data_IF_608610393012
#
_entry.id   IF_608610393012
#
_cell.length_a   1.000
_cell.length_b   1.000
_cell.length_c   1.000
_cell.angle_alpha   90.00
_cell.angle_beta   90.00
_cell.angle_gamma   90.00
#
_symmetry.space_group_name_H-M   'P 1'
#
loop_
_entity.id
_entity.type
_entity.pdbx_description
1 polymer ?
#
# COMPACT_ATOMS: atom_id res chain seq x y z
N UNK A 1 6.15 12.10 -6.22
CA UNK A 1 7.70 11.22 -6.43
C UNK A 1 6.74 9.38 -6.93
N UNK A 2 7.34 9.74 -8.00
CA UNK A 2 7.21 7.66 -8.21
C UNK A 2 7.31 6.94 -7.34
N UNK A 3 6.23 6.29 -7.86
CA UNK A 3 5.34 5.19 -6.83
C UNK A 3 5.15 5.46 -5.54
N UNK A 4 4.28 6.18 -5.59
CA UNK A 4 3.25 6.46 -4.19
C UNK A 4 1.71 6.32 -4.75
N UNK A 5 1.05 4.87 -5.28
CA UNK A 5 0.12 4.91 -5.97
C UNK A 5 -1.09 5.01 -4.96
N UNK A 6 -0.60 5.27 -3.70
CA UNK A 6 -1.94 5.13 -3.05
C UNK A 6 -1.90 6.64 -2.51
N UNK A 7 -1.67 7.82 -3.49
CA UNK A 7 -2.13 8.86 -3.51
C UNK A 7 -1.98 9.49 -4.90
N UNK A 8 -2.91 9.08 -5.86
CA UNK A 8 -2.65 9.35 -7.39
C UNK A 8 -2.85 11.35 -7.16
N UNK A 9 -1.91 11.87 -8.47
CA UNK A 9 -2.46 13.21 -8.94
C UNK A 9 -3.62 12.90 -9.97
N UNK A 10 -4.73 12.43 -9.66
CA UNK A 10 -6.15 12.66 -10.11
C UNK A 10 -7.53 13.46 -9.55
N UNK A 11 -8.15 13.61 -9.64
CA UNK A 11 -9.09 14.53 -8.75
C UNK A 11 -10.31 13.56 -8.54
N UNK A 12 -10.22 12.67 -10.18
CA UNK A 12 -11.53 11.75 -10.15
C UNK A 12 -11.04 10.39 -9.26
N UNK A 13 -10.30 10.31 -8.66
CA UNK A 13 -9.92 9.18 -7.85
C UNK A 13 -9.37 9.33 -6.04
N UNK A 14 -8.94 10.64 -6.39
CA UNK A 14 -8.87 11.24 -4.59
C UNK A 14 -10.20 11.56 -4.18
N UNK A 15 -11.32 11.87 -5.32
CA UNK A 15 -12.81 12.29 -4.87
C UNK A 15 -13.23 11.11 -4.08
N UNK A 16 -13.26 10.00 -4.94
CA UNK A 16 -13.92 8.75 -4.90
C UNK A 16 -13.61 8.09 -3.62
N UNK A 17 -12.26 7.86 -3.16
CA UNK A 17 -11.39 7.95 -1.84
C UNK A 17 -12.08 8.51 -0.61
N UNK A 18 -12.31 9.63 -1.25
CA UNK A 18 -12.84 11.07 -0.10
C UNK A 18 -14.56 10.30 0.05
N UNK A 19 -15.35 10.21 -0.89
CA UNK A 19 -16.51 9.40 -0.85
C UNK A 19 -16.48 8.05 0.22
N UNK A 20 -15.64 7.48 -0.20
CA UNK A 20 -15.40 6.03 0.03
C UNK A 20 -15.14 5.76 1.96
N UNK A 21 -14.38 6.70 1.58
CA UNK A 21 -14.09 7.25 3.54
C UNK A 21 -15.23 7.54 4.32
N UNK A 22 -15.74 8.80 3.91
CA UNK A 22 -17.32 8.98 4.82
C UNK A 22 -17.89 8.14 4.73
N UNK A 23 -17.75 6.74 3.72
CA UNK A 23 -19.07 6.58 3.88
C UNK A 23 -18.41 5.29 4.65
N UNK A 24 -17.16 5.20 4.74
CA UNK A 24 -16.77 3.83 5.67
C UNK A 24 -16.43 4.53 7.58
N UNK A 25 -16.54 5.72 7.31
CA UNK A 25 -17.05 6.26 8.95
C UNK A 25 -18.28 6.63 9.19
N UNK A 26 -19.59 6.30 7.96
CA UNK A 26 -20.53 6.00 8.36
C UNK A 26 -21.31 4.96 8.87
N UNK A 27 -20.41 3.67 8.57
CA UNK A 27 -20.91 2.54 8.57
C UNK A 27 -21.45 2.00 9.67
N UNK A 28 -22.83 2.00 10.57
CA UNK A 28 -22.83 1.02 11.45
C UNK A 28 -22.70 0.20 11.37
N UNK A 29 -22.38 -0.99 12.67
CA UNK A 29 -22.70 -2.26 13.04
C UNK A 29 -21.59 -3.06 12.13
N UNK A 30 -20.25 -2.27 11.77
CA UNK A 30 -19.20 -3.34 11.55
C UNK A 30 -18.33 -4.50 12.56
N UNK A 31 -18.48 -5.61 11.98
CA UNK A 31 -18.23 -6.76 13.03
C UNK A 31 -16.94 -7.52 12.98
N UNK A 32 -16.58 -6.68 11.52
CA UNK A 32 -15.18 -7.61 10.62
C UNK A 32 -15.21 -6.71 9.55
N UNK A 33 -13.63 -7.00 9.61
CA UNK A 33 -13.26 -5.96 8.63
C UNK A 33 -13.87 -6.47 6.49
N UNK A 34 -14.29 -5.56 6.22
CA UNK A 34 -15.04 -5.53 5.00
C UNK A 34 -14.03 -4.82 3.60
N UNK A 35 -15.13 -4.07 3.20
CA UNK A 35 -14.66 -3.29 2.41
C UNK A 35 -14.33 -1.55 2.35
N UNK A 36 -13.92 -1.30 4.28
CA UNK A 36 -14.26 0.01 4.46
C UNK A 36 -12.65 0.38 3.64
N UNK A 37 -12.40 2.04 3.73
CA UNK A 37 -11.15 2.41 3.50
C UNK A 37 -11.40 3.95 4.56
N UNK A 38 -10.47 4.09 5.45
CA UNK A 38 -10.12 4.84 6.44
C UNK A 38 -9.27 6.09 6.01
N UNK A 39 -9.48 6.98 5.26
CA UNK A 39 -8.71 8.14 4.91
C UNK A 39 -8.96 9.49 5.91
N UNK A 40 -8.02 10.03 7.06
CA UNK A 40 -8.00 11.16 7.77
C UNK A 40 -6.61 11.74 7.42
N UNK A 41 -7.36 13.44 7.52
CA UNK A 41 -6.66 14.57 7.07
C UNK A 41 -5.99 15.15 8.54
N UNK A 42 -4.32 15.61 8.23
CA UNK A 42 -4.66 16.54 9.45
C UNK A 42 -4.58 17.75 8.96
N UNK A 43 -4.90 19.18 9.70
CA UNK A 43 -5.11 20.26 9.17
C UNK A 43 -4.44 21.29 10.58
N UNK A 44 -4.22 22.40 10.37
CA UNK A 44 -3.80 23.18 10.90
C UNK A 44 -4.75 23.92 12.08
N UNK A 45 -5.18 23.50 13.29
CA UNK A 45 -6.41 24.72 13.91
C UNK A 45 -6.05 26.10 13.77
N UNK A 46 -5.40 26.76 13.60
CA UNK A 46 -4.93 28.16 13.38
C UNK A 46 -5.10 28.44 12.19
N UNK A 47 -4.60 28.16 11.13
CA UNK A 47 -4.89 28.60 10.17
C UNK A 47 -5.65 27.71 8.84
N UNK A 48 -6.60 26.44 9.11
CA UNK A 48 -7.53 26.06 8.50
C UNK A 48 -6.91 25.14 7.39
N UNK A 49 -5.47 25.36 7.32
CA UNK A 49 -4.68 24.29 6.06
C UNK A 49 -4.52 23.27 6.17
N UNK A 50 -4.67 21.95 5.41
CA UNK A 50 -4.81 20.87 5.26
C UNK A 50 -2.95 20.42 5.51
N UNK A 51 -2.05 20.14 6.68
CA UNK A 51 -0.88 19.85 6.55
C UNK A 51 -0.75 18.23 6.11
N UNK A 52 -1.48 17.09 5.72
CA UNK A 52 -1.43 16.31 5.01
C UNK A 52 -3.02 14.93 5.12
N UNK A 53 -2.45 13.82 4.55
CA UNK A 53 -3.10 12.79 5.07
C UNK A 53 -2.41 11.64 4.86
N UNK A 54 -3.71 10.67 5.58
CA UNK A 54 -3.13 9.27 6.13
C UNK A 54 -4.32 8.15 5.77
N UNK A 55 -4.03 7.16 5.77
CA UNK A 55 -4.74 5.81 4.86
C UNK A 55 -4.33 4.73 5.99
N UNK A 56 -6.18 3.91 5.80
CA UNK A 56 -6.32 2.59 6.16
C UNK A 56 -7.14 2.07 5.67
N UNK A 57 -6.66 0.50 5.01
CA UNK A 57 -7.65 -0.27 4.51
C UNK A 57 -7.92 -1.55 5.39
N UNK A 58 -9.29 -1.17 5.68
CA UNK A 58 -9.77 -2.39 6.30
C UNK A 58 -9.28 -3.83 6.05
N UNK A 59 -9.14 -3.95 4.95
CA UNK A 59 -9.16 -5.44 4.23
C UNK A 59 -8.92 -5.43 2.50
N UNK A 60 -7.68 -5.46 2.48
CA UNK A 60 -6.90 -5.39 1.13
C UNK A 60 -7.62 -6.67 0.30
N UNK A 61 -7.36 -6.42 -1.19
CA UNK A 61 -7.95 -7.74 -1.89
C UNK A 61 -9.64 -7.77 -1.82
N UNK A 62 -10.29 -7.41 -1.68
CA UNK A 62 -11.88 -7.49 -0.88
C UNK A 62 -12.53 -7.08 -3.00
N UNK A 63 -12.16 -6.03 -3.37
CA UNK A 63 -12.85 -5.48 -4.82
C UNK A 63 -12.26 -5.83 -5.72
N UNK A 64 -10.56 -5.77 -5.52
CA UNK A 64 -9.34 -5.68 -6.66
C UNK A 64 -8.48 -6.50 -6.01
N UNK A 65 -7.67 -7.61 -6.33
CA UNK A 65 -7.10 -8.71 -6.36
C UNK A 65 -5.31 -7.78 -5.34
N UNK A 66 -5.09 -7.79 -4.20
CA UNK A 66 -3.75 -7.18 -4.22
C UNK A 66 -2.58 -8.27 -4.00
N UNK A 67 -1.83 -7.78 -5.45
CA UNK A 67 -0.65 -8.89 -5.68
C UNK A 67 0.58 -8.65 -5.02
N UNK A 68 1.28 -9.71 -4.49
CA UNK A 68 2.70 -9.23 -4.09
C UNK A 68 3.64 -10.76 -4.34
N UNK A 69 4.96 -10.52 -4.76
CA UNK A 69 6.21 -11.94 -4.43
C UNK A 69 6.28 -12.24 -2.87
N UNK A 70 6.48 -13.46 -2.77
CA UNK A 70 6.87 -13.76 -1.59
C UNK A 70 8.15 -14.24 -2.02
N UNK A 71 9.35 -13.80 -0.93
CA UNK A 71 10.86 -14.70 -1.06
C UNK A 71 10.41 -16.11 -0.35
N UNK A 72 10.84 -17.01 -1.18
CA UNK A 72 10.97 -18.25 -0.29
C UNK A 72 12.77 -18.85 -0.53
N UNK A 73 12.75 -20.04 -0.10
CA UNK A 73 14.20 -20.23 -0.39
C UNK A 73 14.10 -22.09 -0.74
N UNK A 74 14.45 -22.54 -1.84
CA UNK A 74 14.85 -23.82 -2.07
C UNK A 74 15.80 -24.46 -1.70
N UNK A 75 16.25 -25.54 -1.06
CA UNK A 75 17.45 -26.38 -1.05
C UNK A 75 17.92 -27.86 -2.24
N UNK A 76 18.51 -27.49 -2.87
CA UNK A 76 18.95 -28.32 -3.78
C UNK A 76 20.26 -28.81 -3.13
N UNK A 77 19.93 -30.25 -2.83
CA UNK A 77 21.37 -31.15 -2.43
C UNK A 77 21.23 -32.48 -3.03
N UNK A 78 22.48 -33.08 -3.44
CA UNK A 78 22.94 -34.09 -4.30
C UNK A 78 24.18 -34.27 -3.45
N UNK A 79 24.09 -35.44 -2.95
CA UNK A 79 24.94 -36.34 -1.38
C UNK A 79 25.69 -36.83 -2.63
N UNK A 80 25.34 -37.30 -3.90
CA UNK A 80 26.49 -37.78 -5.01
C UNK A 80 27.46 -36.73 -5.48
N UNK A 81 27.03 -35.29 -5.89
CA UNK A 81 27.75 -34.73 -6.06
C UNK A 81 28.31 -33.55 -4.99
N UNK A 82 28.48 -33.86 -3.40
CA UNK A 82 28.57 -33.44 -2.85
C UNK A 82 27.73 -31.86 -2.34
N UNK A 83 26.79 -31.64 -3.51
CA UNK A 83 26.63 -30.04 -3.69
C UNK A 83 25.42 -29.83 -2.45
N UNK A 84 25.18 -29.02 -2.05
CA UNK A 84 23.97 -28.09 -1.47
C UNK A 84 24.05 -26.75 -1.49
N UNK A 85 22.80 -26.49 -2.35
CA UNK A 85 22.68 -25.15 -3.11
C UNK A 85 21.41 -24.98 -2.23
N UNK A 86 21.37 -23.79 -1.86
CA UNK A 86 20.20 -22.64 -1.32
C UNK A 86 19.94 -21.70 -2.54
N UNK A 87 18.47 -21.49 -2.95
CA UNK A 87 18.18 -20.37 -4.00
C UNK A 87 17.32 -19.42 -3.25
N UNK A 88 17.21 -18.58 -3.73
CA UNK A 88 16.27 -17.84 -3.50
C UNK A 88 15.05 -17.96 -4.56
N UNK A 89 13.71 -17.96 -4.06
CA UNK A 89 12.74 -18.19 -5.53
C UNK A 89 11.66 -16.91 -5.09
N UNK A 90 10.96 -16.11 -6.18
CA UNK A 90 9.98 -15.49 -5.75
C UNK A 90 8.52 -16.01 -6.51
N UNK A 91 7.40 -16.13 -5.84
CA UNK A 91 6.64 -16.68 -6.24
C UNK A 91 5.18 -15.23 -5.58
N UNK A 92 5.14 -15.19 -7.05
CA UNK A 92 3.53 -14.52 -7.56
C UNK A 92 2.16 -14.56 -6.75
N UNK A 93 1.66 -13.81 -6.02
CA UNK A 93 0.08 -14.46 -5.06
C UNK A 93 -0.31 -13.16 -4.53
N UNK A 94 -1.71 -13.45 -4.10
CA UNK A 94 -1.98 -12.48 -3.16
C UNK A 94 -2.12 -13.25 -2.02
N UNK A 95 -1.30 -13.50 -1.19
CA UNK A 95 -1.42 -14.01 0.39
C UNK A 95 -1.96 -13.12 1.44
N UNK A 96 -1.48 -12.58 1.09
CA UNK A 96 -2.11 -10.57 2.11
C UNK A 96 -3.63 -10.53 1.93
N UNK A 97 -4.58 -11.04 1.52
CA UNK A 97 -5.73 -10.68 1.14
C UNK A 97 -6.50 -10.83 2.57
N UNK A 98 -7.28 -9.76 2.55
CA UNK A 98 -8.50 -9.85 4.02
C UNK A 98 -7.13 -8.95 5.13
N UNK A 99 -6.14 -8.93 5.01
CA UNK A 99 -5.39 -8.59 6.16
C UNK A 99 -5.83 -6.75 5.75
N UNK A 100 -5.84 -6.21 7.03
CA UNK A 100 -5.69 -4.66 6.58
C UNK A 100 -4.30 -3.73 6.55
N UNK A 101 -3.99 -2.76 5.97
CA UNK A 101 -2.65 -2.09 5.38
C UNK A 101 -2.71 -0.50 5.71
N UNK A 102 -1.75 0.06 6.73
CA UNK A 102 -1.54 0.95 6.75
C UNK A 102 -0.93 1.35 5.64
N UNK A 103 -2.12 2.31 4.91
CA UNK A 103 -1.65 2.87 3.47
C UNK A 103 -1.03 4.57 3.83
N UNK A 104 -0.76 5.27 1.95
CA UNK A 104 -0.91 6.75 2.72
C UNK A 104 -0.60 7.21 3.55
N UNK A 105 0.90 7.74 3.39
CA UNK A 105 1.30 8.76 4.52
C UNK A 105 1.99 10.07 3.92
N UNK A 106 1.38 10.52 3.84
CA UNK A 106 1.80 12.03 3.33
C UNK A 106 1.83 13.72 4.44
N UNK A 107 2.87 14.41 4.55
CA UNK A 107 2.88 15.50 4.86
C UNK A 107 3.37 16.08 3.94
N UNK A 108 2.94 17.54 3.47
CA UNK A 108 3.31 18.71 2.98
C UNK A 108 4.79 19.24 3.34
N UNK A 109 5.69 19.76 2.86
CA UNK A 109 7.04 19.71 3.37
C UNK A 109 7.60 21.01 4.81
N UNK A 110 6.36 21.93 4.29
CA UNK A 110 6.28 22.80 5.37
C UNK A 110 6.21 22.13 7.02
N UNK A 111 4.82 21.03 6.87
CA UNK A 111 4.75 20.03 8.09
C UNK A 111 5.60 18.95 8.35
N UNK A 112 6.50 18.80 7.68
CA UNK A 112 7.66 17.69 8.24
C UNK A 112 8.62 18.06 8.72
N UNK A 113 7.98 18.27 10.59
CA UNK A 113 8.82 19.17 11.30
C UNK A 113 8.21 18.13 12.55
N UNK A 114 9.18 18.37 13.64
CA UNK A 114 9.11 18.12 14.82
C UNK A 114 8.02 16.80 15.18
N UNK A 115 6.70 16.61 15.72
CA UNK A 115 6.44 15.30 15.78
C UNK A 115 4.92 15.37 15.02
N UNK A 116 4.51 15.62 14.02
CA UNK A 116 3.76 16.05 13.03
C UNK A 116 3.49 14.29 12.27
N UNK A 117 4.55 13.90 11.62
CA UNK A 117 4.70 12.54 10.58
C UNK A 117 4.77 11.69 11.85
N UNK A 118 4.90 11.62 12.99
CA UNK A 118 4.43 10.96 14.27
C UNK A 118 2.97 10.76 14.77
N UNK A 119 2.78 11.69 14.82
CA UNK A 119 0.80 11.81 14.89
C UNK A 119 -0.01 11.15 13.75
N UNK A 120 0.21 11.43 12.40
CA UNK A 120 -0.38 11.35 11.29
C UNK A 120 -0.03 9.38 11.11
N UNK A 121 1.19 9.43 11.31
CA UNK A 121 1.20 7.88 11.65
C UNK A 121 0.60 7.03 12.50
N UNK A 122 0.55 8.25 14.10
CA UNK A 122 0.15 6.77 15.24
C UNK A 122 -1.53 6.82 15.18
N UNK A 123 -1.89 7.80 14.78
CA UNK A 123 -3.53 8.28 14.89
C UNK A 123 -4.28 6.90 14.07
N UNK A 124 -3.55 6.42 12.76
CA UNK A 124 -4.26 4.88 12.44
C UNK A 124 -4.01 3.98 13.35
N UNK A 125 -3.36 3.63 14.18
CA UNK A 125 -3.25 2.87 15.13
C UNK A 125 -4.18 2.89 16.44
N UNK A 126 -4.23 4.00 16.80
CA UNK A 126 -5.40 4.69 17.83
C UNK A 126 -6.66 4.20 17.61
N UNK A 127 -6.68 4.51 15.84
CA UNK A 127 -8.16 4.04 15.87
C UNK A 127 -8.85 2.72 15.07
N UNK A 128 -7.87 1.95 14.89
CA UNK A 128 -7.44 0.51 15.02
C UNK A 128 -7.85 -0.01 16.45
N UNK A 129 -7.10 0.73 17.82
CA UNK A 129 -7.06 0.19 18.51
C UNK A 129 -8.56 0.69 19.54
N UNK A 130 -9.13 1.96 19.43
CA UNK A 130 -10.78 2.28 19.38
C UNK A 130 -11.73 1.04 18.73
N UNK A 131 -11.52 0.54 17.36
CA UNK A 131 -12.40 -0.03 16.55
C UNK A 131 -12.15 -1.31 16.22
N UNK A 132 -11.35 -2.05 17.28
CA UNK A 132 -10.41 -3.74 16.90
C UNK A 132 -11.35 -4.64 15.57
N UNK A 133 -12.41 -4.66 15.73
CA UNK A 133 -13.54 -5.38 14.83
C UNK A 133 -13.75 -5.31 13.34
N UNK A 134 -12.95 -3.69 13.23
CA UNK A 134 -13.15 -3.06 11.73
C UNK A 134 -11.99 -3.81 10.74
N UNK A 135 -10.35 -4.05 11.41
CA UNK A 135 -9.45 -4.48 11.38
C UNK A 135 -9.17 -5.89 11.53
N UNK A 136 -8.06 -6.27 10.63
CA UNK A 136 -7.38 -7.56 10.74
C UNK A 136 -6.48 -7.72 11.89
N UNK A 137 -6.14 -9.13 12.55
CA UNK A 137 -5.49 -8.96 13.47
C UNK A 137 -4.44 -8.77 12.61
N UNK A 138 -3.71 -9.32 11.49
CA UNK A 138 -2.43 -8.85 10.87
C UNK A 138 -2.60 -7.83 10.40
N UNK A 139 -1.58 -6.63 10.33
CA UNK A 139 -1.67 -5.87 9.70
C UNK A 139 -0.30 -5.38 9.53
N UNK A 140 0.03 -4.67 8.00
CA UNK A 140 1.08 -4.51 7.29
C UNK A 140 1.16 -2.94 6.63
N UNK A 141 2.41 -2.52 5.97
CA UNK A 141 2.06 -1.51 5.25
C UNK A 141 3.25 -1.78 3.88
N UNK A 142 2.97 -1.40 2.57
CA UNK A 142 3.84 -1.61 2.06
C UNK A 142 4.77 -0.63 1.44
N UNK A 143 6.05 -0.63 1.85
CA UNK A 143 7.19 0.47 1.73
C UNK A 143 7.54 0.89 0.00
N UNK A 144 7.85 2.03 -0.25
CA UNK A 144 7.89 2.17 -1.84
C UNK A 144 9.41 1.61 -1.91
N UNK A 145 9.23 1.04 -3.25
CA UNK A 145 10.55 0.09 -3.43
C UNK A 145 11.49 1.44 -3.83
N UNK A 146 12.73 0.91 -4.05
CA UNK A 146 13.73 1.74 -4.95
C UNK A 146 13.48 2.55 -6.26
N UNK A 147 13.52 3.67 -6.33
CA UNK A 147 13.62 4.09 -7.87
C UNK A 147 15.06 5.27 -8.12
N UNK A 148 15.50 4.82 -8.94
CA UNK A 148 16.15 6.46 -9.34
C UNK A 148 15.82 8.07 -9.80
N UNK A 149 16.57 9.23 -9.75
CA UNK A 149 15.85 9.86 -10.04
C UNK A 149 14.90 10.77 -11.47
N UNK A 150 15.09 9.47 -11.92
CA UNK A 150 14.06 9.54 -13.15
C UNK A 150 12.60 8.95 -12.91
N UNK A 151 12.92 8.49 -12.43
CA UNK A 151 11.44 7.21 -11.63
C UNK A 151 11.85 5.48 -11.94
N UNK A 152 13.34 5.30 -12.34
CA UNK A 152 13.21 3.91 -13.15
C UNK A 152 13.45 3.23 -11.94
N UNK A 153 12.45 1.89 -11.81
CA UNK A 153 13.02 0.98 -10.45
C UNK A 153 13.66 -0.41 -11.64
N UNK A 154 14.80 -0.77 -10.77
CA UNK A 154 15.63 -1.62 -11.41
C UNK A 154 15.08 -2.88 -11.40
N UNK A 155 13.80 -3.08 -10.41
CA UNK A 155 13.84 -4.30 -10.18
C UNK A 155 11.94 -4.35 -10.76
N UNK A 156 11.50 -3.38 -11.44
CA UNK A 156 10.39 -3.28 -12.64
C UNK A 156 11.34 -3.57 -13.93
N UNK A 157 12.30 -3.22 -13.86
CA UNK A 157 13.15 -2.83 -15.36
C UNK A 157 13.33 -4.43 -15.84
N UNK A 158 14.17 -5.30 -14.74
CA UNK A 158 13.84 -6.72 -14.58
C UNK A 158 12.67 -7.35 -15.05
N UNK A 159 11.92 -7.03 -14.47
CA UNK A 159 10.12 -7.55 -14.70
C UNK A 159 9.71 -7.32 -15.91
N UNK A 160 10.50 -6.31 -16.35
CA UNK A 160 9.50 -5.74 -17.70
C UNK A 160 10.32 -6.63 -18.99
N UNK A 161 11.25 -6.61 -18.89
CA UNK A 161 12.66 -7.14 -19.56
C UNK A 161 12.50 -8.93 -19.94
N UNK A 162 11.63 -9.71 -19.41
CA UNK A 162 11.17 -10.93 -18.71
C UNK A 162 9.58 -11.70 -18.54
N UNK A 163 9.02 -10.81 -18.59
CA UNK A 163 7.70 -11.30 -18.26
C UNK A 163 6.59 -9.98 -19.01
N UNK A 164 6.95 -8.54 -19.09
CA UNK A 164 5.79 -7.96 -19.35
C UNK A 164 6.21 -6.59 -20.53
N UNK A 165 5.46 -6.56 -21.54
CA UNK A 165 5.65 -5.83 -22.57
C UNK A 165 5.45 -3.60 -22.47
N UNK A 166 5.03 -3.50 -20.91
CA UNK A 166 4.79 -2.30 -20.65
C UNK A 166 5.65 -1.51 -19.57
N UNK A 167 6.35 -0.32 -20.08
CA UNK A 167 6.99 0.95 -19.07
C UNK A 167 6.10 0.91 -17.83
N UNK A 168 7.15 0.99 -16.74
CA UNK A 168 7.04 1.16 -15.81
C UNK A 168 6.34 2.64 -15.10
N UNK A 169 5.99 3.78 -15.70
CA UNK A 169 5.35 4.67 -15.69
C UNK A 169 4.28 4.52 -15.94
N UNK A 170 3.57 3.58 -17.38
CA UNK A 170 2.43 3.44 -17.38
C UNK A 170 1.96 2.40 -16.62
N UNK A 171 2.86 1.59 -15.74
CA UNK A 171 2.23 0.55 -15.13
C UNK A 171 1.80 0.85 -13.40
N UNK A 172 2.39 1.99 -12.97
CA UNK A 172 2.53 2.58 -11.97
C UNK A 172 1.61 3.55 -11.75
N UNK A 173 0.94 4.56 -12.84
CA UNK A 173 -0.43 5.04 -13.02
C UNK A 173 -0.96 4.12 -13.42
N UNK A 174 -1.63 3.02 -14.04
CA UNK A 174 -2.57 2.00 -14.56
C UNK A 174 -3.10 1.37 -12.96
N UNK A 175 -2.09 1.35 -12.17
CA UNK A 175 -1.74 0.49 -10.41
C UNK A 175 -2.27 1.73 -9.79
N UNK A 176 -2.33 2.69 -9.70
CA UNK A 176 -2.36 4.00 -9.45
C UNK A 176 -4.21 4.49 -9.38
N UNK A 177 -4.85 4.32 -10.66
CA UNK A 177 -5.96 4.47 -11.02
C UNK A 177 -7.10 2.89 -10.83
N UNK A 178 -6.41 2.26 -10.22
CA UNK A 178 -6.94 0.34 -9.88
C UNK A 178 -7.11 -0.37 -11.01
N UNK A 179 -6.93 0.06 -12.06
CA UNK A 179 -6.44 -1.34 -13.22
C UNK A 179 -5.44 -2.09 -13.10
N UNK A 180 -5.98 -3.08 -12.47
CA UNK A 180 -4.51 -3.87 -12.21
C UNK A 180 -4.70 -5.33 -12.71
N UNK A 181 -5.24 -5.26 -13.67
CA UNK A 181 -5.69 -6.39 -15.00
C UNK A 181 -4.57 -6.79 -15.96
N UNK A 182 -3.52 -6.17 -15.73
CA UNK A 182 -2.53 -6.68 -16.75
C UNK A 182 -1.55 -7.29 -16.04
N UNK A 183 -1.46 -7.51 -14.79
CA UNK A 183 -0.45 -8.10 -13.65
C UNK A 183 -0.78 -10.00 -14.12
#
# INVERSE_FOLDING_TARGET
GHGFTSLPVNEELLTNRIKHSEYSFGKPDVTEPGDEGYLMVGFDSESGEVAGTTGIEASIGWDVPFYSYHISKVVHSSPKLGVNNVVKLLTFGNNYTGNSEICTLFLREKYRQGLNGRLMSKCRFLMMAEHPERFSKTIFAEMRGVSDANGNSPFWQWLQEHFFSIDFTLADYQTGIGKKGFI
#
